data_IF_956823143136
#
_entry.id   IF_956823143136
#
_cell.length_a   1.000
_cell.length_b   1.000
_cell.length_c   1.000
_cell.angle_alpha   90.00
_cell.angle_beta   90.00
_cell.angle_gamma   90.00
#
_symmetry.space_group_name_H-M   'P 1'
#
loop_
_entity.id
_entity.type
_entity.pdbx_description
1 polymer ?
#
# COMPACT_ATOMS: atom_id res chain seq x y z
N UNK A 1 -37.71 -2.98 -43.66
CA UNK A 1 -38.43 -1.87 -42.81
C UNK A 1 -38.28 -2.53 -40.99
N UNK A 2 -37.60 -2.21 -40.48
CA UNK A 2 -37.37 -2.57 -39.05
C UNK A 2 -38.61 -1.15 -38.10
N UNK A 3 -39.19 -1.61 -36.84
CA UNK A 3 -38.23 -2.54 -36.17
C UNK A 3 -39.45 -3.21 -34.92
N UNK A 4 -39.14 -4.44 -34.33
CA UNK A 4 -38.49 -4.83 -33.40
C UNK A 4 -39.07 -4.17 -32.02
N UNK A 5 -40.07 -5.33 -31.05
CA UNK A 5 -39.80 -5.18 -29.84
C UNK A 5 -40.62 -6.40 -29.26
N UNK A 6 -40.21 -7.46 -29.17
CA UNK A 6 -40.02 -7.99 -27.58
C UNK A 6 -40.78 -7.92 -26.44
N UNK A 7 -41.32 -9.07 -26.55
CA UNK A 7 -42.32 -8.87 -25.15
C UNK A 7 -42.23 -10.48 -24.78
N UNK A 8 -42.18 -11.14 -23.33
CA UNK A 8 -42.35 -12.20 -22.73
C UNK A 8 -41.67 -13.78 -22.92
N UNK A 9 -41.20 -14.46 -22.47
CA UNK A 9 -41.48 -14.97 -21.04
C UNK A 9 -40.42 -15.42 -20.22
N UNK A 10 -40.40 -15.43 -18.99
CA UNK A 10 -39.75 -15.55 -17.86
C UNK A 10 -39.07 -17.25 -18.01
N UNK A 11 -37.63 -17.59 -17.53
CA UNK A 11 -37.36 -18.75 -17.47
C UNK A 11 -36.67 -18.06 -15.87
N UNK A 12 -36.91 -18.47 -14.76
CA UNK A 12 -35.71 -18.35 -13.66
C UNK A 12 -34.83 -19.52 -13.86
N UNK A 13 -33.40 -19.42 -13.65
CA UNK A 13 -32.37 -20.09 -12.83
C UNK A 13 -31.96 -19.47 -12.06
N UNK A 14 -32.03 -19.80 -10.58
CA UNK A 14 -31.46 -19.04 -9.69
C UNK A 14 -30.93 -20.43 -9.41
N UNK A 15 -29.34 -20.36 -9.89
CA UNK A 15 -28.12 -21.30 -9.37
C UNK A 15 -27.55 -20.54 -8.36
N UNK A 16 -27.99 -21.29 -7.03
CA UNK A 16 -26.91 -20.52 -5.78
C UNK A 16 -25.57 -21.52 -6.29
N UNK A 17 -24.91 -20.48 -6.31
CA UNK A 17 -23.47 -21.30 -6.26
C UNK A 17 -22.96 -20.54 -5.06
N UNK A 18 -22.62 -21.78 -3.94
CA UNK A 18 -21.67 -21.51 -3.27
C UNK A 18 -20.25 -20.72 -3.75
N UNK A 19 -20.65 -19.56 -3.58
CA UNK A 19 -19.22 -18.63 -3.87
C UNK A 19 -18.31 -18.95 -2.40
N UNK A 20 -17.33 -19.61 -2.94
CA UNK A 20 -16.24 -20.05 -1.48
C UNK A 20 -15.71 -18.16 -2.16
N UNK A 21 -16.22 -17.51 -0.99
CA UNK A 21 -14.96 -16.82 -0.58
C UNK A 21 -13.33 -17.15 -0.96
N UNK A 22 -12.94 -16.84 -2.10
CA UNK A 22 -11.63 -17.06 -2.12
C UNK A 22 -11.20 -15.76 -1.76
N UNK A 23 -10.77 -15.60 -0.21
CA UNK A 23 -9.72 -14.53 0.58
C UNK A 23 -8.54 -14.51 -1.38
N UNK A 24 -8.83 -13.11 -2.06
CA UNK A 24 -7.68 -13.30 -2.83
C UNK A 24 -7.13 -12.38 -1.93
N UNK A 25 -5.98 -12.99 -1.58
CA UNK A 25 -4.76 -12.23 -1.13
C UNK A 25 -4.03 -11.60 -2.41
N UNK A 26 -4.99 -9.83 -2.10
CA UNK A 26 -4.18 -8.81 -3.23
C UNK A 26 -2.72 -9.25 -3.00
N UNK A 27 -1.55 -10.19 -3.03
CA UNK A 27 -0.44 -10.26 -3.04
C UNK A 27 -0.12 -9.01 -3.95
N UNK A 28 0.21 -8.11 -3.02
CA UNK A 28 0.83 -6.56 -3.78
C UNK A 28 2.12 -6.82 -4.24
N UNK A 29 2.39 -6.54 -5.23
CA UNK A 29 3.78 -6.63 -5.85
C UNK A 29 4.91 -6.17 -5.27
N UNK A 30 5.90 -7.53 -5.45
CA UNK A 30 7.27 -7.06 -4.55
C UNK A 30 7.59 -5.41 -5.01
N UNK A 31 7.54 -5.06 -3.46
CA UNK A 31 7.81 -2.99 -4.02
C UNK A 31 9.41 -3.20 -3.95
N UNK A 32 9.77 -2.56 -5.04
CA UNK A 32 11.28 -1.89 -4.94
C UNK A 32 11.20 -0.75 -4.19
N UNK A 33 13.02 -0.74 -3.24
CA UNK A 33 13.25 0.30 -2.79
C UNK A 33 12.65 1.74 -2.88
N UNK A 34 12.85 2.43 -4.46
CA UNK A 34 12.17 3.30 -4.41
C UNK A 34 10.80 3.42 -4.76
N UNK A 35 9.82 2.53 -4.81
CA UNK A 35 8.05 2.56 -4.53
C UNK A 35 7.85 2.58 -3.21
N UNK A 36 8.83 2.08 -2.27
CA UNK A 36 8.57 1.92 -1.11
C UNK A 36 8.71 3.51 -0.36
N UNK A 37 10.34 3.85 -0.70
CA UNK A 37 10.08 5.23 0.18
C UNK A 37 8.81 6.71 -0.43
N UNK A 38 8.96 6.24 -2.21
CA UNK A 38 7.72 7.23 -3.00
C UNK A 38 6.17 7.32 -1.72
N UNK A 39 6.10 5.37 -1.52
CA UNK A 39 4.57 5.35 -0.83
C UNK A 39 4.47 6.65 0.65
N UNK A 40 5.92 5.91 1.58
CA UNK A 40 5.78 6.65 2.66
C UNK A 40 5.89 8.41 2.30
N UNK A 41 6.61 8.62 1.81
CA UNK A 41 6.62 10.33 1.30
C UNK A 41 5.04 11.16 1.27
N UNK A 42 4.65 10.23 0.32
CA UNK A 42 3.15 10.14 -0.51
C UNK A 42 2.03 10.14 1.32
N UNK A 43 2.16 9.55 1.92
CA UNK A 43 1.64 9.38 3.13
C UNK A 43 1.91 10.07 4.13
N UNK A 44 3.19 10.77 4.46
CA UNK A 44 3.13 11.56 4.95
C UNK A 44 3.11 13.11 4.45
N UNK A 45 2.84 13.24 2.98
CA UNK A 45 2.73 14.28 2.96
C UNK A 45 1.01 14.69 3.09
N UNK A 46 0.23 13.42 2.44
CA UNK A 46 -1.37 13.58 2.67
C UNK A 46 -1.94 13.97 4.40
N UNK A 47 -1.10 13.25 5.13
CA UNK A 47 -1.30 13.62 6.45
C UNK A 47 -0.36 14.33 7.61
N UNK A 48 0.44 14.37 7.11
CA UNK A 48 1.78 15.36 8.15
C UNK A 48 1.50 16.98 8.14
N UNK A 49 0.25 17.05 7.01
CA UNK A 49 -0.08 18.74 7.59
C UNK A 49 -1.22 18.72 8.45
N UNK A 50 -1.65 17.47 8.63
CA UNK A 50 -3.26 17.75 9.69
C UNK A 50 -3.18 17.63 10.63
N UNK A 51 -1.75 17.39 11.31
CA UNK A 51 -1.72 16.62 12.85
C UNK A 51 -0.57 17.17 13.66
N UNK A 52 0.05 18.67 13.08
CA UNK A 52 1.19 18.81 13.70
C UNK A 52 0.62 20.59 13.90
N UNK A 53 0.57 20.96 15.24
CA UNK A 53 0.32 22.50 15.52
C UNK A 53 1.82 23.71 15.41
N UNK A 54 3.12 22.61 14.60
CA UNK A 54 3.69 23.42 13.81
C UNK A 54 3.20 23.14 12.26
N UNK A 55 2.70 23.78 11.24
CA UNK A 55 2.35 23.33 10.21
C UNK A 55 3.70 22.99 9.21
N UNK A 56 4.48 22.10 9.38
CA UNK A 56 5.51 21.88 8.89
C UNK A 56 5.43 21.27 8.14
N UNK A 57 4.39 20.22 7.62
CA UNK A 57 3.85 19.21 6.58
C UNK A 57 5.48 19.02 5.70
N UNK A 58 4.91 19.66 4.56
CA UNK A 58 6.10 19.57 3.25
C UNK A 58 7.19 20.09 3.31
N UNK A 59 7.08 21.05 4.61
CA UNK A 59 8.42 22.13 4.58
C UNK A 59 9.44 21.30 5.62
N UNK A 60 9.02 20.03 6.12
CA UNK A 60 9.25 19.13 7.07
C UNK A 60 10.97 18.80 6.84
N UNK A 61 12.12 19.28 7.50
CA UNK A 61 13.41 19.39 6.87
C UNK A 61 13.72 17.43 6.87
N UNK A 62 12.86 16.55 7.71
CA UNK A 62 13.30 15.19 7.90
C UNK A 62 12.61 14.79 6.72
N UNK A 63 11.32 15.08 6.41
CA UNK A 63 11.10 14.93 4.87
C UNK A 63 12.00 15.40 3.66
N UNK A 64 12.05 16.79 3.66
CA UNK A 64 13.42 16.88 2.81
C UNK A 64 14.45 16.07 2.35
N UNK A 65 15.15 15.42 3.60
CA UNK A 65 16.06 15.09 3.51
C UNK A 65 16.12 13.42 2.55
N UNK A 66 14.74 13.34 3.49
CA UNK A 66 13.97 11.28 3.10
C UNK A 66 14.23 11.06 1.12
N UNK A 67 13.59 12.50 0.90
CA UNK A 67 13.09 12.78 -0.49
C UNK A 67 14.70 13.03 -1.14
N UNK A 68 15.33 13.55 -1.07
CA UNK A 68 16.77 13.77 -1.61
C UNK A 68 17.46 12.06 -1.69
N UNK A 69 17.54 11.34 -0.27
CA UNK A 69 18.25 10.49 -0.32
C UNK A 69 17.61 9.32 -1.52
N UNK A 70 16.43 9.58 -1.56
CA UNK A 70 15.88 8.55 -2.53
C UNK A 70 15.77 8.89 -3.75
N UNK A 71 15.74 10.50 -4.44
CA UNK A 71 16.31 10.46 -5.08
C UNK A 71 17.84 9.99 -5.52
N UNK A 72 18.78 10.17 -4.95
CA UNK A 72 19.99 9.79 -4.92
C UNK A 72 20.52 8.43 -4.75
N UNK A 73 19.25 8.06 -4.34
CA UNK A 73 19.22 5.66 -4.61
C UNK A 73 19.75 5.70 -3.49
N UNK A 74 19.82 6.55 -2.23
CA UNK A 74 20.08 5.87 -1.17
C UNK A 74 18.65 5.45 -0.24
N UNK A 75 18.02 4.73 -0.51
CA UNK A 75 16.50 4.15 -0.48
C UNK A 75 16.43 3.67 1.02
N UNK A 76 17.31 3.28 1.17
CA UNK A 76 17.72 2.59 3.03
C UNK A 76 17.77 3.70 3.98
N UNK A 77 18.53 4.57 3.87
CA UNK A 77 18.51 6.33 4.53
C UNK A 77 17.20 6.52 4.85
N UNK A 78 16.62 6.94 3.45
CA UNK A 78 15.64 8.32 2.91
C UNK A 78 14.15 7.05 3.66
N UNK A 79 14.18 5.50 3.34
CA UNK A 79 12.89 4.89 4.00
C UNK A 79 13.32 5.35 5.47
N UNK A 80 14.02 4.91 6.12
CA UNK A 80 14.53 4.84 7.51
C UNK A 80 14.05 6.29 8.18
N UNK A 81 15.15 6.94 7.69
CA UNK A 81 14.22 8.54 7.94
C UNK A 81 13.08 8.86 7.91
N UNK A 82 12.50 8.97 6.96
CA UNK A 82 10.69 9.06 7.02
C UNK A 82 10.02 8.02 7.70
N UNK A 83 10.60 6.88 7.76
CA UNK A 83 9.60 5.95 8.92
C UNK A 83 9.82 6.28 10.38
N UNK A 84 11.07 7.16 10.98
CA UNK A 84 11.45 7.71 11.95
C UNK A 84 10.62 8.83 12.13
N UNK A 85 10.82 9.87 11.35
CA UNK A 85 9.86 10.89 11.43
C UNK A 85 8.44 10.00 11.55
N UNK A 86 7.75 9.43 10.78
CA UNK A 86 6.49 8.66 10.90
C UNK A 86 6.34 8.76 12.66
N UNK A 87 7.26 7.00 13.07
CA UNK A 87 7.10 7.33 14.49
C UNK A 87 6.94 8.36 15.16
N UNK A 88 7.71 9.24 15.64
CA UNK A 88 7.97 10.35 16.19
C UNK A 88 6.97 11.04 16.40
N UNK A 89 6.03 11.24 15.05
CA UNK A 89 4.57 11.92 14.75
C UNK A 89 3.78 10.84 15.09
N UNK A 90 3.79 9.72 15.73
CA UNK A 90 2.80 9.25 16.28
C UNK A 90 2.08 8.44 15.35
N UNK A 91 2.29 8.59 13.88
CA UNK A 91 1.31 8.07 12.94
C UNK A 91 2.01 6.63 12.68
N UNK A 92 0.80 5.66 12.36
CA UNK A 92 1.02 4.20 11.98
C UNK A 92 2.12 4.21 10.67
N UNK A 93 2.82 3.64 10.85
CA UNK A 93 3.94 3.31 9.64
C UNK A 93 3.27 2.52 8.42
N UNK A 94 3.02 2.39 7.35
CA UNK A 94 2.56 1.79 6.83
C UNK A 94 2.95 0.40 6.33
N UNK A 95 2.81 -0.72 6.32
CA UNK A 95 3.96 -1.86 6.35
C UNK A 95 4.70 -2.44 4.99
N UNK A 96 5.44 -2.87 5.12
CA UNK A 96 5.77 -3.32 3.59
C UNK A 96 4.60 -4.21 2.76
N UNK A 97 4.75 -4.32 1.68
CA UNK A 97 3.60 -5.15 1.24
C UNK A 97 4.34 -6.57 1.55
N UNK A 98 2.85 -7.43 1.73
CA UNK A 98 3.20 -8.67 2.30
C UNK A 98 3.77 -9.72 1.36
N UNK A 99 5.09 -9.40 0.97
CA UNK A 99 5.90 -9.64 0.08
C UNK A 99 7.37 -10.29 -0.14
N UNK A 100 7.42 -9.62 1.06
CA UNK A 100 9.49 -9.80 1.56
C UNK A 100 9.22 -11.52 2.41
N UNK A 101 9.46 -12.18 2.13
CA UNK A 101 9.72 -13.32 3.10
C UNK A 101 11.11 -12.98 3.56
N UNK A 102 11.23 -12.00 4.26
CA UNK A 102 11.78 -11.70 5.32
C UNK A 102 12.02 -13.10 6.47
N UNK A 103 13.40 -13.61 5.88
CA UNK A 103 13.58 -15.09 7.19
C UNK A 103 12.44 -15.98 7.77
N UNK A 104 12.37 -16.30 6.59
CA UNK A 104 11.33 -17.85 7.20
C UNK A 104 12.67 -19.02 7.13
N UNK A 105 13.97 -18.72 6.82
CA UNK A 105 14.99 -20.15 6.69
C UNK A 105 14.88 -20.98 8.14
N UNK A 106 14.18 -20.96 8.54
CA UNK A 106 14.28 -21.86 10.03
C UNK A 106 13.37 -22.58 10.51
N UNK A 107 12.56 -22.42 9.74
CA UNK A 107 10.92 -23.61 9.68
C UNK A 107 11.74 -25.15 9.39
N UNK A 108 11.97 -26.01 9.83
CA UNK A 108 13.01 -26.97 9.05
C UNK A 108 12.50 -28.78 9.23
N UNK A 109 12.41 -29.18 7.98
CA UNK A 109 11.97 -30.35 7.95
C UNK A 109 10.35 -30.71 7.94
N UNK A 110 9.90 -31.18 7.06
CA UNK A 110 9.20 -32.56 6.82
C UNK A 110 8.78 -33.35 7.90
N UNK A 111 7.66 -33.86 7.51
CA UNK A 111 6.73 -35.20 7.79
C UNK A 111 7.73 -36.18 7.12
#
# INVERSE_FOLDING_TARGET
>A
MRPATVRSICVMFAILAVGTVSGASAQAPPQTPRERCARLIAYFDRFGASRSENSDGVRNHTRLSAVIDCERGRYDEGIKEIQDLLRRKKFTVPPPPSGTPGNQGLERTCT
#
